data_IF_494025268501
#
_entry.id   IF_494025268501
#
_cell.length_a   1.000
_cell.length_b   1.000
_cell.length_c   1.000
_cell.angle_alpha   90.00
_cell.angle_beta   90.00
_cell.angle_gamma   90.00
#
_symmetry.space_group_name_H-M   'P 1'
#
loop_
_entity.id
_entity.type
_entity.pdbx_description
1 polymer ?
#
# COMPACT_ATOMS: atom_id res chain seq x y z
N UNK A 1 -53.59 42.60 28.54
CA UNK A 1 -52.95 41.41 28.53
C UNK A 1 -51.72 40.67 29.42
N UNK A 2 -51.76 39.63 30.05
CA UNK A 2 -51.36 39.25 31.26
C UNK A 2 -50.12 39.13 30.97
N UNK A 3 -48.77 40.12 32.04
CA UNK A 3 -47.68 39.61 31.77
C UNK A 3 -47.51 37.92 31.99
N UNK A 4 -47.79 37.70 32.93
CA UNK A 4 -47.35 36.10 33.19
C UNK A 4 -48.05 34.83 32.20
N UNK A 5 -48.53 35.66 31.27
CA UNK A 5 -48.64 34.90 30.16
C UNK A 5 -47.84 34.88 29.07
N UNK A 6 -46.75 35.57 28.85
CA UNK A 6 -46.00 36.21 28.06
C UNK A 6 -44.69 35.24 28.57
N UNK A 7 -44.11 35.32 30.10
CA UNK A 7 -43.63 34.44 30.57
C UNK A 7 -43.54 32.75 30.04
N UNK A 8 -45.25 32.15 30.05
CA UNK A 8 -45.48 30.82 29.64
C UNK A 8 -45.02 30.28 28.46
N UNK A 9 -45.46 31.29 27.49
CA UNK A 9 -45.23 31.43 25.73
C UNK A 9 -43.78 31.02 25.82
N UNK A 10 -42.78 31.93 26.30
CA UNK A 10 -41.41 32.25 26.24
C UNK A 10 -41.18 30.78 26.82
N UNK A 11 -41.17 30.68 27.99
CA UNK A 11 -40.73 29.38 28.38
C UNK A 11 -40.74 28.36 27.74
N UNK A 12 -41.96 28.05 26.96
CA UNK A 12 -42.78 26.98 26.30
C UNK A 12 -41.28 27.45 24.77
N UNK A 13 -41.37 28.35 24.43
CA UNK A 13 -40.39 28.40 23.16
C UNK A 13 -38.98 27.75 23.57
N UNK A 14 -38.20 28.43 24.40
CA UNK A 14 -37.07 28.16 25.12
C UNK A 14 -36.94 26.54 25.20
N UNK A 15 -37.95 26.12 26.16
CA UNK A 15 -38.20 24.81 25.66
C UNK A 15 -37.85 23.65 24.60
N UNK A 16 -38.73 24.42 23.60
CA UNK A 16 -38.49 23.20 22.00
C UNK A 16 -37.80 23.77 21.36
N UNK A 17 -37.03 25.28 21.89
CA UNK A 17 -35.78 25.11 21.06
C UNK A 17 -34.33 24.40 21.60
N UNK A 18 -34.82 24.08 22.83
CA UNK A 18 -33.52 23.53 23.74
C UNK A 18 -33.30 21.66 23.54
N UNK A 19 -34.47 21.33 22.88
CA UNK A 19 -34.41 19.82 22.19
C UNK A 19 -34.21 19.39 20.87
N UNK A 20 -33.24 20.57 20.15
CA UNK A 20 -32.54 20.23 19.08
C UNK A 20 -31.35 19.45 18.97
N UNK A 21 -31.67 17.85 19.03
CA UNK A 21 -29.96 17.18 19.27
C UNK A 21 -29.51 17.71 17.52
N UNK A 22 -28.44 17.85 17.67
CA UNK A 22 -27.75 17.81 16.47
C UNK A 22 -27.21 16.28 16.46
N UNK A 23 -27.47 15.68 15.10
CA UNK A 23 -26.97 14.57 14.75
C UNK A 23 -25.99 13.98 14.11
N UNK A 24 -25.14 13.93 14.93
CA UNK A 24 -23.29 13.45 14.23
C UNK A 24 -23.22 11.99 13.07
N UNK A 25 -23.76 12.81 12.14
CA UNK A 25 -22.90 12.42 10.79
C UNK A 25 -21.54 11.98 11.18
N UNK A 26 -20.99 10.98 11.14
CA UNK A 26 -19.70 10.67 10.68
C UNK A 26 -19.05 11.34 9.26
N UNK A 27 -17.79 12.26 9.29
CA UNK A 27 -17.47 12.59 7.88
C UNK A 27 -17.51 11.57 6.84
N UNK A 28 -18.12 11.98 5.54
CA UNK A 28 -17.40 10.88 4.71
C UNK A 28 -16.03 10.64 4.18
N UNK A 29 -15.36 9.80 4.52
CA UNK A 29 -14.06 9.59 4.00
C UNK A 29 -13.42 10.48 2.56
N UNK A 30 -11.87 10.80 2.36
CA UNK A 30 -11.53 10.82 1.16
C UNK A 30 -12.26 10.09 0.00
N UNK A 31 -11.57 10.43 -0.76
CA UNK A 31 -11.97 9.76 -2.74
C UNK A 31 -11.14 8.51 -2.09
N UNK A 32 -11.43 7.02 -2.56
CA UNK A 32 -10.62 6.52 -2.42
C UNK A 32 -9.94 6.10 -3.62
N UNK A 33 -7.96 5.53 -3.03
CA UNK A 33 -6.82 5.78 -3.63
C UNK A 33 -7.06 4.29 -4.66
N UNK A 34 -6.35 5.27 -6.04
CA UNK A 34 -6.48 3.99 -6.98
C UNK A 34 -5.08 3.55 -7.42
N UNK A 35 -4.13 4.49 -6.87
CA UNK A 35 -2.43 4.80 -7.71
C UNK A 35 -2.12 3.40 -6.61
N UNK A 36 -1.21 2.88 -7.64
CA UNK A 36 -0.01 1.56 -6.69
C UNK A 36 1.26 2.50 -6.97
N UNK A 37 1.54 1.14 -5.98
CA UNK A 37 2.73 2.02 -5.03
C UNK A 37 4.13 2.17 -6.35
N UNK A 38 5.00 2.93 -5.95
CA UNK A 38 6.21 3.43 -6.65
C UNK A 38 7.55 2.99 -6.40
N UNK A 39 8.28 2.89 -7.50
CA UNK A 39 9.36 2.19 -7.14
C UNK A 39 10.54 3.51 -6.53
N UNK A 40 10.96 3.37 -5.29
CA UNK A 40 11.73 4.73 -5.33
C UNK A 40 13.26 4.20 -5.25
N UNK A 41 14.26 3.04 -4.90
CA UNK A 41 15.43 2.89 -5.17
C UNK A 41 15.37 1.43 -4.90
N UNK A 42 15.95 0.85 -6.07
CA UNK A 42 16.91 -0.46 -6.15
C UNK A 42 18.15 -0.87 -5.67
N UNK A 43 18.59 -1.52 -4.69
CA UNK A 43 19.82 -2.16 -4.69
C UNK A 43 19.78 -3.41 -5.19
N UNK A 44 21.17 -3.58 -6.29
CA UNK A 44 21.54 -2.73 -6.87
C UNK A 44 20.58 -2.52 -7.75
N UNK A 45 20.84 -1.38 -8.23
CA UNK A 45 19.95 -0.45 -9.59
C UNK A 45 19.65 -0.99 -10.46
N UNK A 46 18.71 -1.17 -10.92
CA UNK A 46 18.09 -1.64 -12.43
C UNK A 46 18.26 -1.99 -13.37
N UNK A 47 19.41 -2.53 -14.17
CA UNK A 47 20.05 -2.60 -15.23
C UNK A 47 21.73 -2.59 -14.62
N UNK A 48 21.74 -3.15 -13.24
CA UNK A 48 23.25 -3.30 -13.05
C UNK A 48 23.98 -4.12 -13.91
N UNK A 49 25.34 -4.07 -13.72
CA UNK A 49 26.79 -4.87 -14.43
C UNK A 49 27.15 -4.97 -13.62
N UNK A 50 28.03 -6.56 -13.16
CA UNK A 50 28.82 -6.72 -12.78
C UNK A 50 28.45 -7.00 -11.09
N UNK A 51 27.04 -7.83 -11.44
CA UNK A 51 27.21 -7.99 -10.04
C UNK A 51 27.56 -9.57 -9.40
N UNK A 52 27.95 -9.02 -7.90
CA UNK A 52 28.62 -10.34 -7.54
C UNK A 52 27.49 -11.01 -6.03
N UNK A 53 26.74 -10.07 -5.84
CA UNK A 53 26.03 -10.25 -4.59
C UNK A 53 24.93 -11.54 -4.82
N UNK A 54 24.26 -11.64 -3.74
CA UNK A 54 23.25 -12.66 -3.67
C UNK A 54 21.53 -12.11 -2.77
N UNK A 55 21.72 -10.40 -2.77
CA UNK A 55 20.95 -10.02 -2.57
C UNK A 55 20.34 -9.06 -3.34
N UNK A 56 19.09 -8.84 -3.58
CA UNK A 56 18.52 -7.39 -4.08
C UNK A 56 17.50 -6.97 -3.23
N UNK A 57 17.35 -5.52 -3.26
CA UNK A 57 16.76 -4.80 -2.36
C UNK A 57 15.35 -3.82 -3.19
N UNK A 58 14.36 -3.48 -3.04
CA UNK A 58 13.64 -2.83 -3.59
C UNK A 58 12.53 -1.96 -2.52
N UNK A 59 12.94 -0.98 -2.57
CA UNK A 59 12.30 0.22 -1.54
C UNK A 59 10.97 0.78 -1.90
N UNK A 60 10.05 1.11 -1.58
CA UNK A 60 8.79 1.77 -2.42
C UNK A 60 8.58 2.68 -1.43
N UNK A 61 7.65 4.06 -2.21
CA UNK A 61 7.08 4.96 -1.83
C UNK A 61 6.06 4.87 -0.63
N UNK A 62 5.91 3.89 -0.54
CA UNK A 62 4.20 3.19 0.48
C UNK A 62 4.41 2.24 1.29
N UNK A 63 4.27 1.34 2.14
CA UNK A 63 3.78 0.07 3.11
C UNK A 63 3.52 -0.79 1.81
N UNK A 64 4.08 -1.66 0.65
CA UNK A 64 3.59 -2.91 0.15
C UNK A 64 3.03 -4.20 1.26
N UNK A 65 2.54 -5.33 0.34
CA UNK A 65 2.15 -6.40 0.87
C UNK A 65 2.47 -7.20 -0.38
N UNK A 66 3.11 -8.73 0.10
CA UNK A 66 3.00 -9.63 -1.03
C UNK A 66 1.98 -10.63 -1.38
N UNK A 67 1.41 -11.00 -2.60
CA UNK A 67 0.41 -11.60 -2.85
C UNK A 67 0.69 -12.42 -3.84
N UNK A 68 0.44 -13.32 -3.68
CA UNK A 68 0.07 -15.12 -4.89
C UNK A 68 1.73 -14.50 -5.75
N UNK A 69 3.14 -13.96 -4.87
CA UNK A 69 3.84 -14.01 -5.52
C UNK A 69 5.24 -15.26 -6.34
N UNK A 70 4.95 -16.42 -5.38
CA UNK A 70 5.48 -17.87 -6.17
C UNK A 70 4.74 -17.85 -7.40
N UNK A 71 3.49 -17.43 -8.02
CA UNK A 71 2.96 -17.84 -8.98
C UNK A 71 3.14 -16.37 -10.11
N UNK A 72 3.14 -15.34 -9.53
CA UNK A 72 3.59 -14.31 -10.61
C UNK A 72 4.89 -13.55 -10.33
N UNK A 73 5.71 -14.69 -9.88
CA UNK A 73 6.90 -14.14 -10.04
C UNK A 73 7.73 -15.10 -11.50
N UNK A 74 8.41 -14.45 -11.94
CA UNK A 74 8.93 -14.78 -13.53
C UNK A 74 10.78 -14.48 -13.64
N UNK A 75 11.74 -14.98 -13.63
CA UNK A 75 13.04 -14.72 -13.06
C UNK A 75 13.29 -15.41 -14.70
N UNK A 76 14.02 -15.21 -15.54
CA UNK A 76 15.09 -15.56 -16.88
C UNK A 76 16.58 -15.11 -16.91
N UNK A 77 17.12 -15.75 -17.15
CA UNK A 77 17.36 -17.25 -17.09
C UNK A 77 16.55 -18.01 -16.10
N UNK A 78 16.10 -18.90 -15.95
CA UNK A 78 15.23 -20.08 -14.67
C UNK A 78 16.91 -20.49 -13.51
N UNK A 79 15.39 -20.36 -12.28
CA UNK A 79 16.64 -20.99 -11.40
C UNK A 79 16.77 -21.86 -11.07
N UNK A 80 17.13 -22.95 -10.41
CA UNK A 80 17.10 -24.17 -10.00
C UNK A 80 16.16 -24.22 -8.58
N UNK A 81 16.87 -22.91 -7.84
CA UNK A 81 15.80 -22.79 -6.67
C UNK A 81 15.37 -21.43 -6.44
N UNK A 82 14.25 -21.81 -6.27
CA UNK A 82 12.99 -20.45 -5.64
C UNK A 82 14.10 -19.29 -4.69
N UNK A 83 14.14 -17.97 -5.34
CA UNK A 83 14.74 -17.02 -4.32
C UNK A 83 14.22 -17.09 -2.98
N UNK A 84 14.77 -16.75 -2.16
CA UNK A 84 13.94 -15.94 -0.53
C UNK A 84 13.06 -14.62 -0.76
N UNK A 85 12.01 -14.21 -0.42
CA UNK A 85 11.63 -12.90 -0.73
C UNK A 85 11.19 -12.59 0.65
N UNK A 86 11.56 -11.57 1.59
CA UNK A 86 10.97 -11.04 2.20
C UNK A 86 10.69 -9.57 2.56
N UNK A 87 9.70 -8.86 2.98
CA UNK A 87 9.69 -7.64 2.82
C UNK A 87 9.65 -7.41 4.76
N UNK A 88 10.87 -6.03 4.39
CA UNK A 88 10.77 -5.55 5.59
C UNK A 88 10.62 -3.87 5.54
N UNK A 89 9.80 -3.21 6.57
CA UNK A 89 8.89 -2.02 6.13
C UNK A 89 8.53 -1.94 4.39
N UNK A 90 8.95 -1.11 4.36
CA UNK A 90 8.75 -0.39 2.78
C UNK A 90 10.23 -0.82 1.67
N UNK A 91 10.46 -2.26 2.20
CA UNK A 91 11.68 -2.55 1.23
C UNK A 91 11.17 -4.09 1.35
N UNK A 92 11.66 -4.82 -0.09
CA UNK A 92 11.46 -6.31 -0.74
C UNK A 92 12.80 -6.84 -0.74
N UNK A 93 13.29 -7.66 0.05
CA UNK A 93 14.31 -8.00 -0.40
C UNK A 93 14.03 -9.51 -0.70
N UNK A 94 14.96 -9.95 -1.64
CA UNK A 94 15.05 -10.98 -2.52
C UNK A 94 16.74 -11.67 -2.13
N UNK A 95 16.41 -13.03 -2.22
CA UNK A 95 17.88 -13.58 -1.83
C UNK A 95 18.12 -14.81 -2.45
N UNK A 96 18.76 -15.21 -3.16
CA UNK A 96 19.11 -16.14 -4.17
C UNK A 96 19.63 -17.00 -3.59
N UNK A 97 19.12 -18.45 -3.49
CA UNK A 97 19.56 -19.29 -2.75
C UNK A 97 20.54 -20.47 -3.50
N UNK A 98 20.93 -20.08 -4.68
CA UNK A 98 22.16 -20.72 -5.69
C UNK A 98 23.09 -19.63 -6.43
N UNK A 99 23.68 -19.95 -6.80
CA UNK A 99 25.15 -18.71 -7.34
C UNK A 99 24.51 -18.64 -8.88
N UNK A 100 24.31 -17.28 -8.98
CA UNK A 100 24.11 -17.21 -10.58
C UNK A 100 25.18 -17.14 -11.98
N UNK A 101 24.24 -17.44 -12.83
CA UNK A 101 25.24 -17.95 -13.99
C UNK A 101 26.33 -17.00 -14.15
N UNK A 102 27.38 -17.30 -14.27
CA UNK A 102 28.82 -16.39 -14.97
C UNK A 102 27.88 -15.63 -16.38
N UNK A 103 28.46 -14.20 -16.20
CA UNK A 103 28.26 -13.80 -17.64
C UNK A 103 27.08 -13.74 -18.00
N UNK A 104 25.76 -13.49 -17.42
CA UNK A 104 24.33 -13.78 -17.67
C UNK A 104 24.00 -12.73 -17.18
N UNK A 105 22.82 -11.65 -17.75
CA UNK A 105 21.82 -11.26 -17.59
C UNK A 105 20.46 -11.90 -16.75
N UNK A 106 20.14 -11.37 -15.32
CA UNK A 106 18.69 -11.96 -14.94
C UNK A 106 17.73 -10.92 -15.47
N UNK A 107 16.40 -11.26 -15.80
CA UNK A 107 15.25 -10.54 -15.49
C UNK A 107 14.36 -11.20 -14.65
N UNK A 108 13.66 -10.12 -13.65
CA UNK A 108 13.04 -10.67 -12.39
C UNK A 108 11.54 -9.86 -12.74
N UNK A 109 10.88 -10.29 -13.25
CA UNK A 109 9.53 -10.11 -13.40
C UNK A 109 8.38 -10.26 -11.97
N UNK A 110 7.80 -8.98 -11.90
CA UNK A 110 7.12 -9.57 -10.45
C UNK A 110 5.23 -9.67 -10.60
N UNK A 111 4.84 -9.49 -11.94
CA UNK A 111 3.20 -9.49 -12.50
C UNK A 111 2.91 -8.74 -11.54
N UNK A 112 1.73 -9.23 -10.70
CA UNK A 112 0.94 -8.43 -10.27
C UNK A 112 1.12 -8.27 -8.49
N UNK A 113 2.60 -9.11 -8.31
CA UNK A 113 2.69 -10.17 -7.03
C UNK A 113 2.85 -8.21 -6.31
N UNK A 114 2.96 -7.30 -6.29
CA UNK A 114 3.34 -6.31 -5.12
C UNK A 114 2.51 -5.36 -5.67
N UNK A 115 1.71 -4.45 -3.97
CA UNK A 115 0.04 -4.28 -4.44
C UNK A 115 0.36 -3.82 -2.89
N UNK A 116 -0.58 -2.24 -2.70
CA UNK A 116 -0.17 -1.85 -2.07
C UNK A 116 -0.93 -2.33 -0.37
N UNK A 117 -0.50 -2.08 1.08
CA UNK A 117 -1.11 -2.38 1.99
C UNK A 117 -2.28 -2.09 2.30
N UNK A 118 -3.18 -1.12 1.74
CA UNK A 118 -4.23 -0.07 2.42
C UNK A 118 -5.46 -0.23 1.20
N UNK A 119 -5.55 -0.19 -0.09
CA UNK A 119 -6.13 -0.48 -1.23
C UNK A 119 -6.01 -1.54 -2.17
N UNK A 120 -5.15 -2.04 -2.26
CA UNK A 120 -4.31 -3.33 -2.97
C UNK A 120 -4.70 -2.89 -4.23
N UNK A 121 -4.12 -1.77 -4.65
CA UNK A 121 -3.99 -1.38 -6.26
C UNK A 121 -2.43 -2.12 -6.12
N UNK A 122 -2.48 -2.71 -7.70
CA UNK A 122 -1.06 -3.66 -7.85
C UNK A 122 -0.13 -2.66 -8.65
N UNK A 123 1.08 -2.92 -8.13
CA UNK A 123 2.26 -2.72 -8.83
C UNK A 123 2.25 -3.58 -10.49
N UNK A 124 1.72 -2.85 -11.75
CA UNK A 124 2.11 -4.65 -12.85
C UNK A 124 3.17 -3.89 -13.13
N UNK A 125 3.66 -5.46 -13.73
CA UNK A 125 4.54 -5.44 -15.04
C UNK A 125 5.88 -5.08 -14.47
N UNK A 126 6.01 -4.80 -13.04
CA UNK A 126 7.52 -4.25 -12.92
C UNK A 126 8.79 -5.69 -13.17
N UNK A 127 10.08 -5.23 -13.87
CA UNK A 127 10.69 -6.13 -14.08
C UNK A 127 12.30 -5.10 -13.83
#
# INVERSE_FOLDING_TARGET
>A
MNERFWKYIIGLIVALTAWSCANPVAPTGGPKDVQPPEVVITTPANGSVWFEGTKLAITFNEFVQIKDLNNQMIISPPLREIPDVLLRGKTLHLTFKEALRPHSTYNIFFGKGIVDLTEGNALKDYT
#
